data_IF_693757675621
#
_entry.id   IF_693757675621
#
_cell.length_a   1.000
_cell.length_b   1.000
_cell.length_c   1.000
_cell.angle_alpha   90.00
_cell.angle_beta   90.00
_cell.angle_gamma   90.00
#
_symmetry.space_group_name_H-M   'P 1'
#
loop_
_entity.id
_entity.type
_entity.pdbx_description
1 polymer ?
#
# COMPACT_ATOMS: atom_id res chain seq x y z
N UNK A 1 -49.27 24.98 7.90
CA UNK A 1 -48.85 23.35 8.19
C UNK A 1 -48.52 22.42 6.14
N UNK A 2 -47.61 23.47 5.65
CA UNK A 2 -47.33 22.31 4.53
C UNK A 2 -46.03 22.56 3.95
N UNK A 3 -45.45 23.65 4.69
CA UNK A 3 -43.70 23.75 4.36
C UNK A 3 -43.28 22.99 5.44
N UNK A 4 -43.90 22.71 6.26
CA UNK A 4 -42.70 22.32 7.60
C UNK A 4 -42.60 20.07 7.01
N UNK A 5 -43.59 19.67 6.20
CA UNK A 5 -43.36 18.64 5.89
C UNK A 5 -42.65 18.17 4.53
N UNK A 6 -42.61 19.69 3.53
CA UNK A 6 -41.94 19.26 2.29
C UNK A 6 -40.36 19.50 2.76
N UNK A 7 -39.96 20.19 4.19
CA UNK A 7 -38.87 20.18 4.32
C UNK A 7 -38.01 19.25 4.99
N UNK A 8 -39.14 18.72 5.70
CA UNK A 8 -38.96 17.07 6.29
C UNK A 8 -38.01 15.82 5.82
N UNK A 9 -38.85 15.96 3.95
CA UNK A 9 -39.06 15.57 3.11
C UNK A 9 -38.04 15.69 2.21
N UNK A 10 -37.47 16.66 2.19
CA UNK A 10 -36.33 17.10 1.70
C UNK A 10 -35.08 16.58 2.22
N UNK A 11 -34.89 16.76 3.94
CA UNK A 11 -33.94 16.69 4.64
C UNK A 11 -34.12 14.83 4.82
N UNK A 12 -35.10 14.13 4.83
CA UNK A 12 -34.83 12.63 4.77
C UNK A 12 -34.32 11.99 3.36
N UNK A 13 -34.96 12.51 2.49
CA UNK A 13 -34.64 11.99 0.98
C UNK A 13 -32.74 12.04 0.92
N UNK A 14 -32.31 13.56 1.17
CA UNK A 14 -31.14 13.60 1.23
C UNK A 14 -30.05 12.99 1.82
N UNK A 15 -30.90 12.77 3.30
CA UNK A 15 -29.82 11.92 4.27
C UNK A 15 -30.17 10.31 3.63
N UNK A 16 -31.08 9.96 2.99
CA UNK A 16 -31.49 8.31 2.56
C UNK A 16 -30.36 8.40 0.94
N UNK A 17 -30.04 9.65 -0.14
CA UNK A 17 -29.87 9.02 -0.94
C UNK A 17 -27.61 9.70 -0.62
N UNK A 18 -27.73 9.96 0.49
CA UNK A 18 -25.90 10.74 0.95
C UNK A 18 -25.70 9.40 1.23
N UNK A 19 -26.37 8.43 2.09
CA UNK A 19 -26.41 6.98 2.80
C UNK A 19 -25.16 6.14 1.82
N UNK A 20 -24.16 6.62 1.53
CA UNK A 20 -23.43 6.13 0.18
C UNK A 20 -24.10 5.44 -0.85
N UNK A 21 -23.48 5.84 -2.01
CA UNK A 21 -23.83 5.46 -3.63
C UNK A 21 -23.39 3.69 -3.48
N UNK A 22 -24.08 2.68 -2.49
CA UNK A 22 -24.25 1.55 -2.53
C UNK A 22 -25.17 1.39 -1.11
N UNK A 23 -26.42 0.64 -1.19
CA UNK A 23 -27.58 0.60 -0.50
C UNK A 23 -26.92 -0.40 0.97
N UNK A 24 -27.78 0.32 1.91
CA UNK A 24 -27.77 -0.45 3.35
C UNK A 24 -26.46 -0.31 4.38
N UNK A 25 -26.46 0.18 4.85
CA UNK A 25 -25.35 0.17 6.28
C UNK A 25 -26.09 -0.35 7.53
N UNK A 26 -25.15 -1.52 7.94
CA UNK A 26 -25.40 -2.45 8.72
C UNK A 26 -25.06 -3.95 7.76
N UNK A 27 -23.65 -3.94 7.07
CA UNK A 27 -24.02 -5.53 6.35
C UNK A 27 -22.79 -6.42 7.05
N UNK A 28 -23.17 -7.39 7.56
CA UNK A 28 -23.07 -8.19 8.01
C UNK A 28 -22.40 -9.24 6.64
N UNK A 29 -21.37 -9.26 6.90
CA UNK A 29 -20.61 -9.71 7.87
C UNK A 29 -19.43 -9.12 8.83
N UNK A 30 -19.32 -7.96 7.33
CA UNK A 30 -18.16 -6.67 7.74
C UNK A 30 -18.70 -5.63 8.69
N UNK A 31 -17.76 -5.32 9.37
CA UNK A 31 -18.50 -4.01 10.16
C UNK A 31 -17.24 -2.87 9.22
N UNK A 32 -16.54 -2.12 10.69
CA UNK A 32 -15.97 -1.10 10.46
C UNK A 32 -14.40 -1.25 10.24
N UNK A 33 -13.91 -2.57 10.93
CA UNK A 33 -12.91 -3.43 10.66
C UNK A 33 -12.35 -4.07 9.45
N UNK A 34 -11.26 -3.89 9.30
CA UNK A 34 -10.80 -5.14 8.09
C UNK A 34 -9.16 -5.16 8.02
N UNK A 35 -8.93 -6.30 7.12
CA UNK A 35 -7.43 -6.70 7.31
C UNK A 35 -7.18 -6.45 5.48
N UNK A 36 -6.24 -5.82 4.98
CA UNK A 36 -6.56 -5.41 3.54
C UNK A 36 -4.89 -5.86 3.20
N UNK A 37 -4.33 -6.95 2.57
CA UNK A 37 -3.41 -7.55 1.85
C UNK A 37 -3.13 -7.54 0.71
N UNK A 38 -2.11 -6.91 0.10
CA UNK A 38 -1.56 -6.81 -0.93
C UNK A 38 -0.43 -7.66 -1.32
N UNK A 39 -0.07 -8.02 -2.47
CA UNK A 39 1.29 -8.62 -2.84
C UNK A 39 2.44 -7.75 -3.70
N UNK A 40 3.14 -7.35 -3.54
CA UNK A 40 3.72 -6.12 -4.21
C UNK A 40 5.33 -6.55 -4.69
N UNK A 41 5.73 -5.89 -5.99
CA UNK A 41 6.67 -6.13 -6.62
C UNK A 41 7.18 -4.83 -6.22
N UNK A 42 8.13 -4.04 -5.30
CA UNK A 42 8.27 -3.30 -4.43
C UNK A 42 9.35 -2.63 -5.44
N UNK A 43 9.07 -1.32 -5.55
CA UNK A 43 10.23 0.05 -6.09
C UNK A 43 10.81 0.55 -4.68
N UNK A 44 12.31 0.77 -4.60
CA UNK A 44 13.06 1.39 -3.48
C UNK A 44 12.50 2.01 -2.46
N UNK A 45 10.99 3.20 -3.05
CA UNK A 45 10.30 3.48 -1.94
C UNK A 45 9.29 2.99 -1.15
N UNK A 46 9.42 1.33 -1.42
CA UNK A 46 8.53 0.30 -0.92
C UNK A 46 9.43 -0.42 -0.01
N UNK A 47 10.33 -0.34 0.18
CA UNK A 47 11.69 -0.71 0.86
C UNK A 47 12.37 0.11 2.26
N UNK A 48 13.04 -0.61 3.09
CA UNK A 48 13.70 0.33 4.14
C UNK A 48 15.36 -0.51 3.93
N UNK A 49 16.36 0.12 4.28
CA UNK A 49 17.68 -0.28 4.56
C UNK A 49 18.17 0.80 6.06
N UNK A 50 18.28 -0.37 7.21
CA UNK A 50 18.99 0.20 8.35
C UNK A 50 20.47 0.83 8.24
N UNK A 51 21.25 0.32 7.38
CA UNK A 51 22.57 0.49 7.28
C UNK A 51 22.98 2.09 6.98
N UNK A 52 24.01 2.41 6.84
CA UNK A 52 24.57 3.63 6.27
C UNK A 52 24.72 3.67 4.83
N UNK A 53 24.12 2.02 4.12
CA UNK A 53 24.81 2.00 3.10
C UNK A 53 23.38 2.02 1.84
N UNK A 54 22.45 2.75 2.54
CA UNK A 54 21.33 2.63 2.18
C UNK A 54 20.72 3.58 0.96
N UNK A 55 20.30 3.62 0.17
CA UNK A 55 19.82 4.13 -1.63
C UNK A 55 19.03 4.91 -1.20
N UNK A 56 18.93 6.31 -1.89
CA UNK A 56 18.23 7.18 -2.06
C UNK A 56 16.51 6.51 -2.47
N UNK A 57 15.35 7.15 -1.51
CA UNK A 57 14.12 6.62 -1.78
C UNK A 57 13.83 5.42 -0.81
N UNK A 58 14.72 4.70 -0.26
CA UNK A 58 14.62 3.90 0.66
C UNK A 58 14.28 4.36 1.89
N UNK A 59 12.97 3.71 3.02
CA UNK A 59 13.24 4.29 4.30
C UNK A 59 14.34 3.70 5.14
N UNK A 60 14.42 4.78 6.61
CA UNK A 60 15.69 4.26 7.01
C UNK A 60 15.22 2.72 8.05
N UNK A 61 14.03 2.84 8.17
CA UNK A 61 13.71 1.72 9.09
C UNK A 61 12.49 0.69 8.31
N UNK A 62 11.97 -0.34 9.28
CA UNK A 62 10.21 -0.43 9.00
C UNK A 62 9.41 0.21 9.53
N UNK A 63 10.34 0.80 10.61
CA UNK A 63 9.11 2.00 11.21
C UNK A 63 9.20 3.11 10.69
N UNK A 64 9.72 3.63 9.84
CA UNK A 64 9.60 4.66 9.11
C UNK A 64 9.16 4.17 7.77
N UNK A 65 9.15 3.40 7.13
CA UNK A 65 8.12 3.49 6.44
C UNK A 65 6.72 2.58 6.76
N UNK A 66 6.27 1.80 7.59
CA UNK A 66 5.33 1.62 8.03
C UNK A 66 4.19 2.93 8.52
N UNK A 67 5.62 4.24 9.03
CA UNK A 67 4.66 5.04 9.12
C UNK A 67 4.21 6.02 7.95
N UNK A 68 5.23 6.09 7.22
CA UNK A 68 4.58 6.54 5.66
C UNK A 68 3.19 5.64 5.09
N UNK A 69 3.49 4.57 5.39
CA UNK A 69 2.39 4.10 4.62
C UNK A 69 0.87 4.09 5.25
N UNK A 70 1.06 3.75 6.52
CA UNK A 70 -0.12 4.14 7.69
C UNK A 70 -0.59 6.12 7.11
N UNK A 71 0.17 6.72 7.21
CA UNK A 71 -0.06 8.08 6.77
C UNK A 71 -0.94 8.33 5.55
N UNK A 72 -0.16 7.75 4.55
CA UNK A 72 -1.05 7.61 2.88
C UNK A 72 -2.29 6.85 3.55
N UNK A 73 -2.59 5.54 3.59
CA UNK A 73 -3.61 5.32 3.75
C UNK A 73 -4.44 6.05 4.45
N UNK A 74 -4.44 6.62 5.84
CA UNK A 74 -5.04 7.49 6.37
C UNK A 74 -5.72 8.27 5.67
N UNK A 75 -4.55 9.51 4.83
CA UNK A 75 -4.98 10.30 3.45
C UNK A 75 -6.54 10.16 2.61
N UNK A 76 -5.66 8.81 2.24
CA UNK A 76 -6.67 8.26 1.29
C UNK A 76 -8.17 7.99 1.55
N UNK A 77 -8.35 7.71 2.70
CA UNK A 77 -9.74 7.33 3.38
C UNK A 77 -10.31 8.80 3.95
N UNK A 78 -9.45 9.81 4.00
CA UNK A 78 -10.21 10.92 4.29
C UNK A 78 -10.57 11.56 3.09
N UNK A 79 -9.50 11.74 1.85
CA UNK A 79 -9.91 12.34 0.53
C UNK A 79 -10.82 11.29 0.36
N UNK A 80 -11.15 10.10 0.12
CA UNK A 80 -12.22 9.27 -0.29
C UNK A 80 -13.53 9.74 0.11
N UNK A 81 -13.97 9.73 1.47
CA UNK A 81 -15.01 10.03 2.29
C UNK A 81 -15.36 11.95 2.39
N UNK A 82 -14.39 12.21 1.78
CA UNK A 82 -14.59 14.16 1.50
C UNK A 82 -14.93 13.88 0.06
N UNK A 83 -14.49 13.33 -0.87
CA UNK A 83 -15.18 12.71 -2.22
C UNK A 83 -16.57 12.84 -2.35
N UNK A 84 -17.07 11.76 -1.23
CA UNK A 84 -18.66 11.59 -1.30
C UNK A 84 -19.33 12.41 -0.57
N UNK A 85 -18.90 13.17 0.45
CA UNK A 85 -19.42 13.88 1.13
C UNK A 85 -18.56 14.63 2.29
N UNK A 86 -18.05 15.69 1.98
CA UNK A 86 -16.83 16.60 2.89
C UNK A 86 -17.71 17.05 4.54
N UNK A 87 -19.19 17.46 4.68
CA UNK A 87 -19.31 16.94 6.10
C UNK A 87 -19.33 15.29 6.71
N UNK A 88 -19.28 14.87 6.23
CA UNK A 88 -18.75 13.18 6.92
C UNK A 88 -17.27 12.82 7.33
N UNK A 89 -16.45 13.79 6.60
CA UNK A 89 -15.30 13.51 7.38
C UNK A 89 -15.07 13.61 8.62
N UNK A 90 -15.79 14.31 9.59
CA UNK A 90 -15.89 14.57 10.95
C UNK A 90 -16.37 13.60 11.83
N UNK A 91 -16.68 12.67 11.02
CA UNK A 91 -17.89 11.36 11.11
C UNK A 91 -16.71 10.08 11.38
N UNK A 92 -15.60 10.07 10.94
CA UNK A 92 -14.70 9.06 10.14
C UNK A 92 -13.95 9.24 10.72
N UNK A 93 -13.32 8.32 12.10
CA UNK A 93 -11.84 8.36 12.61
C UNK A 93 -11.16 7.21 12.10
N UNK A 94 -10.49 6.91 10.90
CA UNK A 94 -9.44 6.14 10.85
C UNK A 94 -8.21 5.75 11.80
N UNK A 95 -8.18 4.89 12.17
CA UNK A 95 -6.66 4.12 12.85
C UNK A 95 -6.39 3.01 12.20
N UNK A 96 -5.36 3.26 11.05
CA UNK A 96 -4.62 2.39 10.38
C UNK A 96 -3.20 1.95 11.08
N UNK A 97 -3.01 0.80 10.88
CA UNK A 97 -1.88 0.12 11.25
C UNK A 97 -1.59 -1.35 10.49
N UNK A 98 -0.04 -1.08 10.05
CA UNK A 98 0.61 -2.13 9.14
C UNK A 98 2.06 -3.01 9.57
N UNK A 99 1.47 -4.13 9.16
CA UNK A 99 2.60 -4.96 9.77
C UNK A 99 3.80 -5.10 9.28
N UNK A 100 4.62 -4.93 10.28
CA UNK A 100 5.96 -4.62 10.16
C UNK A 100 6.81 -5.76 9.48
N UNK A 101 6.33 -6.59 9.77
CA UNK A 101 7.40 -8.16 10.03
C UNK A 101 7.28 -8.17 8.36
N UNK A 102 6.24 -7.79 7.25
CA UNK A 102 5.87 -8.20 6.09
C UNK A 102 6.49 -7.22 4.85
N UNK A 103 7.26 -5.97 5.67
CA UNK A 103 7.99 -5.01 4.79
C UNK A 103 9.71 -5.67 4.96
N UNK A 104 9.87 -5.49 3.42
CA UNK A 104 11.23 -5.92 2.72
C UNK A 104 12.40 -5.08 3.03
N UNK A 105 13.01 -5.62 3.96
CA UNK A 105 14.57 -4.65 4.22
C UNK A 105 15.60 -5.14 2.95
N UNK A 106 16.45 -4.15 2.32
CA UNK A 106 17.09 -4.25 1.04
C UNK A 106 18.02 -3.61 1.22
N UNK A 107 19.35 -4.24 1.21
CA UNK A 107 20.56 -4.06 0.83
C UNK A 107 20.95 -4.26 -0.96
N UNK A 108 21.33 -2.85 -1.72
CA UNK A 108 21.18 -2.95 -2.86
C UNK A 108 22.90 -3.17 -3.00
N UNK A 109 23.02 -3.72 -4.04
CA UNK A 109 24.23 -4.49 -4.37
C UNK A 109 24.66 -4.18 -5.84
N UNK A 110 24.88 -3.29 -6.43
CA UNK A 110 25.31 -2.97 -8.01
C UNK A 110 26.04 -3.80 -8.20
N UNK A 111 25.34 -4.08 -9.75
CA UNK A 111 25.78 -5.02 -10.51
C UNK A 111 26.80 -3.98 -11.39
N UNK A 112 27.82 -4.21 -11.19
CA UNK A 112 29.63 -3.19 -11.85
C UNK A 112 30.50 -4.07 -11.64
N UNK A 113 31.22 -4.86 -12.80
CA UNK A 113 32.56 -4.99 -12.43
C UNK A 113 33.80 -4.43 -12.01
N UNK A 114 34.34 -4.62 -10.72
CA UNK A 114 35.52 -3.96 -10.48
C UNK A 114 36.63 -3.56 -11.71
N UNK A 115 37.13 -5.25 -11.83
CA UNK A 115 38.24 -5.72 -12.66
C UNK A 115 37.89 -5.72 -14.22
N UNK A 116 38.53 -5.14 -15.20
CA UNK A 116 38.46 -5.10 -16.48
C UNK A 116 38.94 -7.09 -16.91
N UNK A 117 40.02 -7.16 -16.22
CA UNK A 117 40.40 -8.59 -15.91
C UNK A 117 40.05 -10.09 -15.79
N UNK A 118 39.98 -10.98 -15.77
CA UNK A 118 40.18 -12.19 -14.91
C UNK A 118 37.84 -12.38 -15.17
N UNK A 119 38.10 -13.31 -13.78
CA UNK A 119 36.73 -13.74 -13.29
C UNK A 119 36.58 -12.73 -12.00
N UNK A 120 35.66 -12.19 -11.62
CA UNK A 120 34.89 -11.29 -10.29
C UNK A 120 33.95 -11.65 -10.19
N UNK A 121 33.67 -12.46 -8.57
CA UNK A 121 32.30 -12.52 -8.00
C UNK A 121 31.92 -11.08 -7.61
N UNK A 122 30.71 -10.61 -8.20
CA UNK A 122 30.22 -9.09 -8.58
C UNK A 122 28.72 -8.97 -6.85
N UNK A 123 28.36 -10.00 -7.15
CA UNK A 123 27.40 -10.39 -5.92
C UNK A 123 27.00 -11.71 -5.61
N UNK A 124 26.63 -11.98 -4.47
CA UNK A 124 25.97 -13.73 -4.31
C UNK A 124 24.38 -13.44 -4.47
N UNK A 125 24.01 -14.49 -4.85
CA UNK A 125 22.71 -15.21 -4.91
C UNK A 125 22.23 -14.68 -3.97
N UNK A 126 20.81 -13.96 -3.82
CA UNK A 126 19.94 -14.00 -2.60
C UNK A 126 20.56 -12.07 -2.36
N UNK A 127 21.47 -11.71 -3.15
CA UNK A 127 21.00 -10.18 -2.81
C UNK A 127 20.45 -9.45 -4.08
N UNK A 128 20.52 -7.89 -3.96
CA UNK A 128 19.12 -7.24 -4.48
C UNK A 128 20.26 -6.27 -5.45
N UNK A 129 19.66 -6.08 -6.31
CA UNK A 129 20.07 -4.76 -7.57
C UNK A 129 18.34 -4.45 -7.74
N UNK A 130 18.83 -2.76 -8.39
CA UNK A 130 17.65 -2.23 -9.40
C UNK A 130 17.51 -2.87 -10.58
N UNK A 131 16.51 -2.72 -11.12
CA UNK A 131 16.30 -2.84 -12.82
C UNK A 131 14.93 -2.25 -13.23
N UNK A 132 14.86 -1.48 -13.95
CA UNK A 132 13.79 -1.20 -14.53
C UNK A 132 13.00 -0.27 -13.72
N UNK A 133 13.36 0.17 -12.31
CA UNK A 133 12.68 0.80 -11.00
C UNK A 133 12.13 0.06 -10.16
N UNK A 134 12.36 -1.34 -10.36
CA UNK A 134 12.16 -2.52 -9.10
C UNK A 134 13.00 -3.22 -8.79
N UNK A 135 12.85 -3.49 -7.30
CA UNK A 135 14.00 -4.24 -6.39
C UNK A 135 14.07 -5.87 -7.23
N UNK A 136 15.05 -5.68 -7.99
CA UNK A 136 15.05 -7.59 -8.15
C UNK A 136 15.86 -8.44 -7.28
N UNK A 137 15.68 -9.50 -7.11
CA UNK A 137 16.29 -10.65 -6.28
C UNK A 137 17.70 -11.35 -7.33
N UNK A 138 18.65 -11.27 -6.77
CA UNK A 138 19.43 -12.34 -7.40
C UNK A 138 19.47 -13.83 -7.63
N UNK A 139 18.86 -14.66 -8.27
CA UNK A 139 18.72 -16.19 -7.96
C UNK A 139 19.54 -17.08 -8.16
N UNK A 140 20.86 -16.54 -8.78
CA UNK A 140 21.92 -17.28 -9.16
C UNK A 140 23.20 -15.69 -8.85
N UNK A 141 24.67 -16.10 -8.41
CA UNK A 141 25.74 -15.33 -8.25
C UNK A 141 25.62 -14.67 -9.52
N UNK A 142 26.18 -13.42 -9.39
CA UNK A 142 26.26 -12.47 -10.61
C UNK A 142 27.97 -12.26 -10.33
N UNK A 143 28.63 -13.23 -11.82
CA UNK A 143 29.73 -12.82 -12.01
C UNK A 143 30.27 -11.49 -13.28
N UNK A 144 31.84 -11.26 -13.08
CA UNK A 144 32.16 -10.39 -14.28
C UNK A 144 32.88 -11.29 -14.79
N UNK A 145 33.09 -11.07 -16.48
CA UNK A 145 34.41 -11.94 -16.94
C UNK A 145 34.42 -11.19 -17.91
N UNK A 146 36.29 -10.30 -17.49
CA UNK A 146 36.50 -9.30 -18.48
C UNK A 146 36.16 -8.34 -18.59
N UNK A 147 35.82 -7.81 -17.61
CA UNK A 147 35.06 -6.78 -17.66
C UNK A 147 33.44 -6.83 -17.87
N UNK A 148 32.83 -7.72 -18.56
CA UNK A 148 31.55 -7.91 -18.96
C UNK A 148 31.00 -8.62 -17.67
N UNK A 149 29.50 -8.39 -17.42
CA UNK A 149 28.85 -8.85 -16.51
C UNK A 149 27.83 -9.90 -16.91
N UNK A 150 28.50 -11.03 -16.61
CA UNK A 150 27.81 -12.11 -16.81
C UNK A 150 26.38 -11.79 -16.69
N UNK A 151 25.08 -11.96 -17.49
CA UNK A 151 23.39 -12.49 -17.20
C UNK A 151 23.66 -13.48 -16.16
N UNK A 152 23.51 -12.90 -15.05
CA UNK A 152 22.72 -13.70 -13.65
C UNK A 152 21.35 -13.70 -13.46
N UNK A 153 20.78 -15.09 -13.46
CA UNK A 153 19.23 -15.35 -13.21
C UNK A 153 18.93 -13.77 -12.45
N UNK A 154 17.58 -13.43 -12.28
CA UNK A 154 17.39 -12.69 -11.28
C UNK A 154 15.42 -12.57 -11.37
N UNK A 155 15.16 -12.45 -10.34
CA UNK A 155 13.28 -11.78 -10.41
C UNK A 155 12.52 -10.95 -9.58
N UNK A 156 12.07 -10.52 -9.63
CA UNK A 156 11.32 -9.52 -9.16
C UNK A 156 11.06 -9.67 -7.59
N UNK A 157 11.90 -8.96 -6.56
CA UNK A 157 11.46 -9.21 -5.25
C UNK A 157 10.15 -9.06 -4.73
N UNK A 158 9.83 -9.80 -4.18
CA UNK A 158 8.24 -10.15 -3.49
C UNK A 158 8.51 -9.22 -2.55
N UNK A 159 7.14 -8.68 -1.52
CA UNK A 159 6.56 -8.11 -0.30
C UNK A 159 5.56 -7.87 -0.30
N UNK A 160 4.89 -7.94 1.25
CA UNK A 160 3.01 -8.31 1.30
C UNK A 160 3.18 -6.50 2.56
N UNK A 161 2.10 -5.73 1.57
CA UNK A 161 1.54 -4.52 2.52
C UNK A 161 0.06 -5.28 3.35
N UNK A 162 0.16 -5.50 4.84
CA UNK A 162 -0.92 -6.40 5.61
C UNK A 162 -1.29 -4.75 6.05
N UNK A 163 -2.31 -4.20 5.51
CA UNK A 163 -3.22 -3.35 6.69
C UNK A 163 -4.22 -3.91 7.49
N UNK A 164 -4.22 -3.21 8.70
CA UNK A 164 -5.48 -3.41 9.48
C UNK A 164 -6.13 -1.92 9.73
N UNK A 165 -7.52 -2.11 9.47
CA UNK A 165 -7.91 -0.59 9.69
C UNK A 165 -9.18 -0.66 10.00
N UNK A 166 -9.50 0.36 11.06
CA UNK A 166 -10.42 0.30 12.32
C UNK A 166 -10.80 1.72 11.95
N UNK A 167 -12.37 2.36 11.49
CA UNK A 167 -12.49 3.13 11.24
C UNK A 167 -13.82 3.54 12.39
N UNK A 168 -13.56 4.56 13.56
CA UNK A 168 -14.39 4.87 14.26
C UNK A 168 -16.00 6.18 13.17
N UNK A 169 -17.34 5.28 13.36
CA UNK A 169 -18.47 6.04 12.95
C UNK A 169 -19.24 6.33 13.81
N UNK A 170 -19.36 7.33 15.22
CA UNK A 170 -20.05 7.51 15.85
C UNK A 170 -21.43 7.11 15.56
N UNK A 171 -22.04 7.64 14.68
CA UNK A 171 -23.60 7.51 13.98
C UNK A 171 -24.08 5.88 14.22
N UNK A 172 -22.88 5.31 14.14
CA UNK A 172 -23.64 3.68 14.16
C UNK A 172 -23.65 2.78 12.96
N UNK A 173 -23.14 3.84 11.77
CA UNK A 173 -22.96 2.60 10.44
C UNK A 173 -22.14 1.67 10.47
N UNK A 174 -22.10 0.94 9.35
CA UNK A 174 -21.24 -0.15 9.35
C UNK A 174 -20.87 -0.05 7.75
N UNK A 175 -19.54 -0.58 7.50
CA UNK A 175 -19.00 -0.64 6.29
C UNK A 175 -19.57 -1.79 5.65
N UNK A 176 -19.92 -2.20 4.60
CA UNK A 176 -19.87 -2.96 3.48
C UNK A 176 -19.12 -3.22 3.03
N UNK A 177 -18.94 -4.86 1.87
CA UNK A 177 -18.06 -4.75 1.09
C UNK A 177 -17.48 -3.65 0.20
N UNK A 178 -18.84 -3.37 -0.33
CA UNK A 178 -18.37 -2.26 -1.27
C UNK A 178 -17.55 -1.04 -1.09
N UNK A 179 -17.52 -0.65 0.18
CA UNK A 179 -16.96 0.43 0.97
C UNK A 179 -15.65 0.16 1.38
N UNK A 180 -15.09 -1.17 1.44
CA UNK A 180 -14.23 -1.48 1.57
C UNK A 180 -13.53 -1.96 0.52
N UNK A 181 -14.17 -2.32 -0.69
CA UNK A 181 -12.95 -2.05 -2.01
C UNK A 181 -13.07 -0.97 -2.46
N UNK A 182 -13.80 0.09 -2.17
CA UNK A 182 -13.24 1.68 -2.73
C UNK A 182 -11.99 1.83 -1.88
N UNK A 183 -11.96 1.82 -0.12
CA UNK A 183 -11.08 1.87 0.49
C UNK A 183 -9.61 1.50 0.02
N UNK A 184 -9.82 -0.36 -0.47
CA UNK A 184 -8.93 -0.78 -0.92
C UNK A 184 -7.82 0.13 -2.45
N UNK A 185 -9.12 0.18 -3.42
CA UNK A 185 -8.60 0.41 -4.58
C UNK A 185 -7.98 1.81 -4.50
N UNK A 186 -8.75 3.13 -3.49
CA UNK A 186 -7.75 3.76 -3.15
C UNK A 186 -6.49 4.22 -2.61
N UNK A 187 -6.48 3.41 -1.52
CA UNK A 187 -5.09 3.20 -1.18
C UNK A 187 -4.18 2.46 -1.77
N UNK A 188 -4.04 1.04 -2.55
CA UNK A 188 -3.27 0.58 -3.89
C UNK A 188 -3.26 1.44 -5.11
N UNK A 189 -3.93 2.17 -5.49
CA UNK A 189 -3.90 3.39 -6.93
C UNK A 189 -2.90 4.62 -6.23
N UNK A 190 -2.63 5.17 -4.95
CA UNK A 190 -1.97 5.66 -4.40
C UNK A 190 -0.75 5.47 -4.47
N UNK A 191 -0.48 4.16 -3.85
CA UNK A 191 0.75 3.22 -3.60
C UNK A 191 1.47 3.53 -4.99
N UNK A 192 0.34 2.88 -6.49
CA UNK A 192 1.27 2.82 -7.30
C UNK A 192 1.61 4.25 -7.87
N UNK A 193 1.04 5.14 -7.79
CA UNK A 193 1.47 6.66 -8.37
C UNK A 193 2.39 6.92 -7.52
N UNK A 194 2.73 6.93 -6.24
CA UNK A 194 3.48 7.56 -5.26
C UNK A 194 4.81 6.61 -5.57
N UNK A 195 4.91 5.30 -5.84
CA UNK A 195 5.95 4.81 -5.66
C UNK A 195 6.64 3.90 -6.84
N UNK A 196 5.44 3.81 -7.83
CA UNK A 196 5.65 2.85 -9.57
C UNK A 196 5.86 1.59 -8.78
N UNK A 197 5.33 0.81 -8.08
CA UNK A 197 5.39 -0.54 -7.64
C UNK A 197 5.02 -1.44 -8.64
N UNK A 198 4.97 -2.15 -8.78
CA UNK A 198 3.66 -3.37 -8.90
C UNK A 198 2.87 -3.91 -8.17
N UNK A 199 2.05 -4.26 -8.37
CA UNK A 199 0.60 -4.63 -7.35
C UNK A 199 0.38 -6.32 -8.04
N UNK A 200 0.80 -7.52 -7.68
CA UNK A 200 0.45 -8.83 -7.73
C UNK A 200 -1.27 -9.43 -7.99
N UNK A 201 -1.93 -8.46 -6.97
CA UNK A 201 -3.47 -8.56 -6.95
C UNK A 201 -4.00 -7.32 -6.39
N UNK A 202 -4.95 -7.65 -6.40
CA UNK A 202 -6.12 -6.51 -6.04
C UNK A 202 -6.47 -5.96 -4.85
N UNK A 203 -6.15 -6.43 -4.00
CA UNK A 203 -6.13 -6.31 -2.60
C UNK A 203 -7.25 -7.58 -1.82
N UNK A 204 -6.41 -8.40 -0.93
CA UNK A 204 -7.24 -9.39 -0.32
C UNK A 204 -8.22 -8.41 0.91
N UNK A 205 -9.27 -8.34 0.57
CA UNK A 205 -9.85 -7.78 1.83
C UNK A 205 -10.63 -8.86 3.08
N UNK A 206 -10.46 -8.79 4.05
CA UNK A 206 -10.27 -10.00 5.24
C UNK A 206 -11.29 -8.75 6.37
N UNK A 207 -12.02 -10.02 7.22
CA UNK A 207 -13.16 -9.33 8.32
C UNK A 207 -11.77 -9.45 9.48
N UNK A 208 -11.80 -8.49 10.33
CA UNK A 208 -10.63 -8.17 11.46
C UNK A 208 -11.67 -8.02 12.63
#
# INVERSE_FOLDING_TARGET
>A
MIGLKFILFIILTTFVSLSFSCGSFNCRPYGNKARITYEVEPSLSLTYNPTRTRVNRQQSSASSLASTLTQLATSEIYELVSSENSAYVSYFTPNVKIDQFSLLSVEIIPSVCKNENGTELVAYKGTYFVQNGLVMQRNEDTNCINGTLEYSRSSPAKTKLVYTIDIKIPTGQKLCYDHWTKINEAIKNKIIIDTNSNFLNTGMIERA
#
